data_IF_116884506749
#
_entry.id   IF_116884506749
#
_cell.length_a   1.000
_cell.length_b   1.000
_cell.length_c   1.000
_cell.angle_alpha   90.00
_cell.angle_beta   90.00
_cell.angle_gamma   90.00
#
_symmetry.space_group_name_H-M   'P 1'
#
loop_
_entity.id
_entity.type
_entity.pdbx_description
1 polymer ?
#
# COMPACT_ATOMS: atom_id res chain seq x y z
N UNK A 1 -22.49 16.47 8.12
CA UNK A 1 -21.12 15.69 7.13
C UNK A 1 -21.28 14.10 8.38
N UNK A 2 -21.74 13.62 7.30
CA UNK A 2 -21.58 12.22 8.22
C UNK A 2 -19.70 11.77 8.45
N UNK A 3 -19.37 11.52 9.63
CA UNK A 3 -17.80 11.37 9.54
C UNK A 3 -17.82 10.01 8.92
N UNK A 4 -16.76 9.95 7.88
CA UNK A 4 -16.37 9.45 6.97
C UNK A 4 -15.68 7.98 7.97
N UNK A 5 -16.54 6.90 7.70
CA UNK A 5 -16.56 5.29 8.38
C UNK A 5 -14.84 4.74 8.10
N UNK A 6 -14.14 4.55 9.10
CA UNK A 6 -13.17 3.67 9.43
C UNK A 6 -13.14 3.12 10.67
N UNK A 7 -13.36 1.24 9.73
CA UNK A 7 -13.09 0.90 8.48
C UNK A 7 -14.34 0.82 7.54
N UNK A 8 -14.16 0.41 6.39
CA UNK A 8 -15.63 1.06 5.50
C UNK A 8 -15.27 0.16 4.19
N UNK A 9 -16.59 -0.88 3.90
CA UNK A 9 -16.55 -1.80 2.39
C UNK A 9 -16.87 -0.91 1.77
N UNK A 10 -16.34 -1.13 0.02
CA UNK A 10 -16.45 -0.43 -0.55
C UNK A 10 -16.57 -1.27 -1.96
N UNK A 11 -17.05 -1.29 -3.12
CA UNK A 11 -17.15 -1.83 -3.92
C UNK A 11 -15.57 -1.50 -5.20
N UNK A 12 -15.17 -2.23 -5.59
CA UNK A 12 -14.48 -2.27 -6.60
C UNK A 12 -14.25 -1.15 -7.78
N UNK A 13 -15.46 -0.36 -7.75
CA UNK A 13 -15.94 0.44 -8.81
C UNK A 13 -16.27 1.79 -8.11
N UNK A 14 -15.79 1.68 -6.72
CA UNK A 14 -16.14 3.13 -5.91
C UNK A 14 -14.68 3.90 -5.84
N UNK A 15 -15.03 5.04 -6.00
CA UNK A 15 -13.46 5.98 -5.87
C UNK A 15 -12.88 5.92 -4.89
N UNK A 16 -11.98 5.84 -4.40
CA UNK A 16 -10.85 5.97 -3.09
C UNK A 16 -10.48 7.25 -2.70
N UNK A 17 -11.20 8.21 -1.96
CA UNK A 17 -10.36 9.16 -1.50
C UNK A 17 -9.30 9.33 -1.00
N UNK A 18 -8.58 10.35 -1.20
CA UNK A 18 -7.38 10.62 -0.98
C UNK A 18 -6.65 10.39 0.53
N UNK A 19 -6.04 9.81 1.75
CA UNK A 19 -5.57 9.71 2.12
C UNK A 19 -6.15 8.34 3.06
N UNK A 20 -7.21 7.47 2.17
CA UNK A 20 -7.20 6.12 1.97
C UNK A 20 -6.73 5.01 1.17
N UNK A 21 -6.66 3.75 1.94
CA UNK A 21 -5.73 2.57 1.50
C UNK A 21 -7.27 1.50 1.32
N UNK A 22 -6.56 0.45 0.74
CA UNK A 22 -7.56 -0.69 0.56
C UNK A 22 -6.18 -1.53 1.32
N UNK A 23 -6.93 -2.27 2.26
CA UNK A 23 -6.43 -3.46 3.38
C UNK A 23 -6.86 -4.73 3.31
N UNK A 24 -8.05 -4.87 2.63
CA UNK A 24 -8.39 -6.37 2.46
C UNK A 24 -9.40 -6.71 1.07
N UNK A 25 -9.66 -7.60 0.83
CA UNK A 25 -10.40 -7.82 -0.56
C UNK A 25 -11.91 -9.17 -0.50
N UNK A 26 -12.46 -8.73 -0.24
CA UNK A 26 -13.84 -9.82 -0.73
C UNK A 26 -14.23 -9.78 -1.88
N UNK A 27 -14.01 -11.00 -2.64
CA UNK A 27 -14.50 -11.31 -3.73
C UNK A 27 -15.72 -12.46 -3.67
N UNK A 28 -16.48 -12.36 -2.55
CA UNK A 28 -17.90 -13.12 -2.37
C UNK A 28 -18.68 -12.02 -2.08
N UNK A 29 -18.42 -10.59 -1.68
CA UNK A 29 -19.48 -9.53 -1.05
C UNK A 29 -20.35 -9.46 -1.99
N UNK A 30 -22.00 -10.07 -1.30
CA UNK A 30 -23.07 -10.10 -1.75
C UNK A 30 -23.77 -8.51 -2.98
N UNK A 31 -23.39 -7.23 -1.73
CA UNK A 31 -23.66 -6.34 -2.12
C UNK A 31 -22.74 -5.41 -3.17
N UNK A 32 -21.54 -5.78 -3.74
CA UNK A 32 -20.73 -5.25 -4.96
C UNK A 32 -20.66 -6.23 -5.80
N UNK A 33 -21.72 -7.54 -5.92
CA UNK A 33 -21.87 -8.90 -7.07
C UNK A 33 -20.17 -9.37 -7.07
N UNK A 34 -19.49 -9.72 -5.75
CA UNK A 34 -18.54 -10.47 -5.60
C UNK A 34 -17.49 -9.65 -5.23
N UNK A 35 -17.19 -8.21 -5.56
CA UNK A 35 -15.90 -7.61 -5.60
C UNK A 35 -15.91 -6.37 -4.93
N UNK A 36 -15.52 -6.60 -3.01
CA UNK A 36 -15.87 -5.32 -1.98
C UNK A 36 -14.15 -5.36 -1.60
N UNK A 37 -13.84 -4.15 -1.36
CA UNK A 37 -12.54 -4.08 -0.67
C UNK A 37 -12.58 -3.45 0.25
N UNK A 38 -11.79 -3.38 1.51
CA UNK A 38 -12.53 -2.90 2.59
C UNK A 38 -10.89 -1.78 2.72
N UNK A 39 -11.83 -0.38 2.53
CA UNK A 39 -11.18 0.62 2.71
C UNK A 39 -10.96 1.17 4.21
N UNK A 40 -9.99 1.35 4.37
CA UNK A 40 -9.48 2.91 5.58
C UNK A 40 -8.51 3.75 5.40
N UNK A 41 -8.24 4.83 6.88
CA UNK A 41 -7.18 5.61 6.78
C UNK A 41 -5.90 5.36 6.51
N UNK A 42 -4.71 5.67 6.20
CA UNK A 42 -3.65 5.33 6.32
C UNK A 42 -3.13 5.66 7.28
N UNK A 43 -2.86 4.68 7.92
CA UNK A 43 -1.44 4.80 9.03
C UNK A 43 -0.15 4.59 8.79
N UNK A 44 0.49 5.13 9.14
CA UNK A 44 2.33 4.26 9.45
C UNK A 44 2.42 3.24 9.46
N UNK A 45 2.90 2.47 8.45
CA UNK A 45 3.26 0.44 9.30
C UNK A 45 1.85 0.20 8.79
N UNK A 46 1.33 0.30 7.68
CA UNK A 46 -0.13 -0.46 7.26
C UNK A 46 0.48 -1.38 6.00
N UNK A 47 -0.33 -2.57 6.28
CA UNK A 47 -0.57 -3.58 5.16
C UNK A 47 -1.70 -3.24 4.37
N UNK A 48 -1.53 -2.94 3.02
CA UNK A 48 -2.33 -2.87 1.69
C UNK A 48 -2.73 -3.98 0.53
N UNK A 49 -3.24 -4.11 0.05
CA UNK A 49 -3.82 -5.26 -1.34
C UNK A 49 -2.80 -4.64 -2.22
N UNK A 50 -2.60 -5.29 -2.98
CA UNK A 50 -1.70 -4.54 -4.43
C UNK A 50 -3.26 -4.27 -5.14
N UNK A 51 -3.03 -3.58 -5.74
CA UNK A 51 -4.01 -1.79 -6.35
C UNK A 51 -4.29 -0.88 -5.18
N UNK A 52 -3.88 -1.15 -4.12
CA UNK A 52 -4.22 -0.26 -2.88
C UNK A 52 -3.53 1.83 -3.39
N UNK A 53 -4.09 2.45 -3.52
CA UNK A 53 -3.38 4.24 -3.82
C UNK A 53 -2.08 4.01 -2.63
N UNK A 54 -0.66 4.40 -3.31
CA UNK A 54 -0.30 4.94 -2.39
C UNK A 54 0.00 6.13 -2.09
N UNK A 55 -0.76 6.55 -1.14
CA UNK A 55 -0.86 8.18 -0.14
C UNK A 55 0.33 9.49 -0.28
N UNK A 56 0.26 10.23 -0.61
CA UNK A 56 1.38 11.12 -0.77
C UNK A 56 2.39 11.41 0.72
N UNK A 57 3.88 10.68 0.52
CA UNK A 57 5.09 10.92 1.44
C UNK A 57 4.77 9.45 2.09
N UNK A 58 4.07 8.45 1.33
CA UNK A 58 4.49 6.56 1.73
C UNK A 58 4.73 6.14 0.73
N UNK A 59 5.72 5.02 1.18
CA UNK A 59 6.48 4.23 0.37
C UNK A 59 6.48 2.68 0.91
N UNK A 60 6.25 1.97 -0.39
CA UNK A 60 6.14 0.59 -0.04
C UNK A 60 7.53 0.12 0.81
N UNK A 61 7.47 -0.90 1.32
CA UNK A 61 9.01 -1.31 2.18
C UNK A 61 8.96 -3.00 2.05
N UNK A 62 7.75 -3.08 1.74
CA UNK A 62 7.47 -4.84 2.21
C UNK A 62 6.54 -4.99 1.20
N UNK A 63 6.16 -6.36 0.90
CA UNK A 63 5.53 -7.26 -0.16
C UNK A 63 5.58 -8.66 0.62
N UNK A 64 4.09 -9.22 0.28
CA UNK A 64 3.64 -10.32 0.71
C UNK A 64 2.80 -10.85 -0.08
N UNK A 65 2.70 -11.76 -0.82
CA UNK A 65 2.95 -12.70 -2.34
C UNK A 65 1.52 -12.73 -1.95
N UNK A 66 0.86 -13.78 -0.83
CA UNK A 66 -0.62 -14.46 -0.36
C UNK A 66 -0.99 -13.57 0.69
N UNK A 67 -0.91 -12.06 0.76
CA UNK A 67 -1.66 -10.93 1.37
C UNK A 67 -2.80 -10.70 0.64
N UNK A 68 -3.57 -10.38 1.10
CA UNK A 68 -5.01 -9.89 0.79
C UNK A 68 -5.72 -11.32 -0.46
N UNK A 69 -5.89 -12.09 0.52
CA UNK A 69 -6.84 -13.21 0.06
C UNK A 69 -5.74 -13.55 -1.55
N UNK A 70 -4.50 -13.74 -1.55
CA UNK A 70 -3.86 -14.30 -2.90
C UNK A 70 -3.50 -13.23 -4.09
N UNK A 71 -4.00 -11.99 -3.87
CA UNK A 71 -3.66 -10.98 -4.65
C UNK A 71 -2.66 -10.48 -4.53
N UNK A 72 -1.76 -10.55 -3.34
CA UNK A 72 -0.67 -9.57 -2.98
C UNK A 72 -0.82 -8.60 -2.22
N UNK A 73 -0.06 -8.03 -0.98
CA UNK A 73 -0.02 -7.05 -0.18
C UNK A 73 1.28 -6.57 0.45
N UNK A 74 1.38 -5.16 0.21
CA UNK A 74 2.97 -3.71 0.13
C UNK A 74 2.52 -3.52 1.75
N UNK A 75 3.58 -3.89 2.21
CA UNK A 75 3.66 -2.67 3.36
C UNK A 75 3.88 -1.61 3.32
N UNK A 76 3.13 -0.41 3.35
CA UNK A 76 3.16 1.15 3.43
C UNK A 76 3.54 1.57 3.94
N UNK A 77 4.80 2.59 4.40
CA UNK A 77 5.14 3.58 5.65
C UNK A 77 5.29 4.91 5.24
N UNK A 78 5.72 5.77 6.25
CA UNK A 78 6.27 7.57 6.10
C UNK A 78 7.70 7.23 5.18
N UNK A 79 7.91 7.80 4.07
CA UNK A 79 9.26 8.06 4.25
C UNK A 79 10.38 8.03 4.88
N UNK A 80 11.13 7.69 5.54
CA UNK A 80 12.45 8.19 6.18
C UNK A 80 13.63 7.42 5.35
N UNK A 81 14.94 8.23 5.81
CA UNK A 81 16.03 7.73 5.21
C UNK A 81 16.25 6.56 6.15
N UNK A 82 16.92 5.79 5.42
CA UNK A 82 17.46 4.19 5.51
C UNK A 82 16.52 3.32 5.57
N UNK A 83 15.23 3.46 4.86
CA UNK A 83 13.74 2.75 4.59
C UNK A 83 14.66 2.03 3.45
N UNK A 84 14.46 0.49 3.12
CA UNK A 84 14.53 -0.10 2.30
C UNK A 84 12.82 0.14 1.28
N UNK A 85 13.19 0.28 -0.20
CA UNK A 85 11.76 0.65 -0.51
C UNK A 85 11.88 -0.51 -1.53
N UNK A 86 10.47 -0.67 -1.88
CA UNK A 86 10.44 -1.90 -2.72
C UNK A 86 10.25 -1.27 -4.32
N UNK A 87 10.38 -2.04 -5.73
CA UNK A 87 10.54 -1.68 -6.59
C UNK A 87 8.88 -0.77 -7.24
N UNK A 88 8.34 0.08 -8.04
CA UNK A 88 6.89 0.82 -8.03
C UNK A 88 7.01 1.49 -7.24
N UNK A 89 7.43 2.26 -6.50
CA UNK A 89 7.71 3.48 -5.45
C UNK A 89 7.90 4.61 -6.24
N UNK A 90 7.24 5.80 -6.42
CA UNK A 90 7.56 6.76 -6.81
C UNK A 90 8.83 7.64 -5.83
N UNK A 91 9.77 8.03 -6.01
CA UNK A 91 11.04 8.39 -5.21
C UNK A 91 10.78 9.58 -4.60
N UNK A 92 10.11 9.96 -3.25
CA UNK A 92 9.85 11.05 -2.31
C UNK A 92 11.10 12.16 -3.08
N UNK A 93 10.64 13.46 -2.80
CA UNK A 93 10.80 14.54 -2.86
C UNK A 93 11.90 14.64 -2.04
N UNK A 94 13.20 15.27 -2.06
CA UNK A 94 14.30 15.07 -0.75
C UNK A 94 15.53 14.18 -0.95
N UNK A 95 14.72 12.53 -1.73
CA UNK A 95 15.60 11.64 -1.78
C UNK A 95 15.99 11.07 -2.82
N UNK A 96 17.05 9.79 -3.07
CA UNK A 96 17.34 9.80 -4.08
C UNK A 96 17.78 7.73 -3.61
N UNK A 97 17.75 6.66 -4.85
CA UNK A 97 17.87 5.92 -4.66
C UNK A 97 19.30 5.29 -4.30
N UNK A 98 19.69 4.52 -3.50
CA UNK A 98 21.50 4.31 -2.73
C UNK A 98 21.43 3.16 -3.57
N UNK A 99 21.81 2.23 -2.21
CA UNK A 99 22.14 0.68 -2.09
C UNK A 99 21.05 -0.28 -2.94
N UNK A 100 21.43 -1.14 -3.06
CA UNK A 100 20.37 -2.14 -3.91
C UNK A 100 21.02 -4.04 -3.11
N UNK A 101 19.42 -4.04 -2.85
CA UNK A 101 19.25 -5.36 -2.02
C UNK A 101 18.35 -6.68 -2.77
N UNK A 102 18.94 -7.59 -3.57
CA UNK A 102 18.16 -8.74 -4.36
C UNK A 102 16.86 -9.46 -3.55
N UNK A 103 17.60 -9.63 -2.20
CA UNK A 103 16.14 -10.28 -1.29
C UNK A 103 15.17 -9.32 -0.57
N UNK A 104 15.58 -8.04 -0.67
CA UNK A 104 14.44 -7.30 -0.90
C UNK A 104 13.23 -7.28 -1.28
N UNK A 105 11.60 -6.88 -0.17
CA UNK A 105 10.36 -7.17 -0.63
C UNK A 105 9.78 -8.51 -1.68
N UNK A 106 10.40 -9.70 -0.64
CA UNK A 106 10.45 -11.10 -0.74
C UNK A 106 10.74 -11.57 -2.09
N UNK A 107 12.30 -11.05 -2.81
CA UNK A 107 13.18 -11.54 -3.71
C UNK A 107 12.78 -10.37 -4.97
N UNK A 108 11.97 -9.61 -4.75
CA UNK A 108 11.91 -8.63 -5.97
C UNK A 108 13.08 -7.49 -6.00
N UNK A 109 13.98 -7.51 -5.04
CA UNK A 109 14.91 -6.44 -4.73
C UNK A 109 13.96 -5.23 -3.87
N UNK A 110 15.38 -4.24 -3.50
CA UNK A 110 14.99 -2.87 -2.67
C UNK A 110 16.25 -2.06 -2.68
N UNK A 111 15.62 -0.40 -2.70
CA UNK A 111 16.82 0.62 -2.87
C UNK A 111 16.75 1.32 -1.35
N UNK A 112 17.40 1.14 -0.55
CA UNK A 112 17.82 2.41 0.71
C UNK A 112 17.67 3.38 -0.12
N UNK A 113 16.70 4.43 0.61
CA UNK A 113 16.49 5.69 0.65
C UNK A 113 17.46 6.73 1.55
N UNK A 114 17.89 7.50 0.31
CA UNK A 114 19.09 8.48 1.49
C UNK A 114 18.52 9.56 1.13
N UNK A 115 18.83 10.30 1.65
CA UNK A 115 18.68 11.91 1.87
C UNK A 115 19.68 12.84 1.11
N UNK A 116 19.11 13.62 0.04
CA UNK A 116 19.45 14.60 -0.45
C UNK A 116 19.96 15.58 0.29
#
# INVERSE_FOLDING_TARGET
>A
MQPAQDPLWICASSPIPAGYVLTDHNPSSSPCLGDAWLMRLVTDGIWTCAGSPIPAGYVMTGHYRTGCRGIGSWFQQVAAPGLSICPGNAVPAGYHLGTYNSAGCAGLGSWVLLRN
#
